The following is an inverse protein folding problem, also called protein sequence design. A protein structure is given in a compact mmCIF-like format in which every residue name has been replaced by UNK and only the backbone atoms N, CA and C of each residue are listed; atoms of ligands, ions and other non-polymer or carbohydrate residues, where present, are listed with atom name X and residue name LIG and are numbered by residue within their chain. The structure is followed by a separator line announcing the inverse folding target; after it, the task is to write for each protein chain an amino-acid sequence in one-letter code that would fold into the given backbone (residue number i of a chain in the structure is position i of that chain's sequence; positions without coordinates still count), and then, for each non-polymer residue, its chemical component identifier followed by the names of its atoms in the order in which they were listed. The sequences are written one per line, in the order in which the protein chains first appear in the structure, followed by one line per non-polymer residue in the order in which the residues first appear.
data_IF_105918480661
#
_entry.id   IF_105918480661
#
_cell.length_a   1.000
_cell.length_b   1.000
_cell.length_c   1.000
_cell.angle_alpha   90.00
_cell.angle_beta   90.00
_cell.angle_gamma   90.00
#
_symmetry.space_group_name_H-M   'P 1'
#
loop_
_entity.id
_entity.type
_entity.pdbx_description
1 polymer ?
#
# COMPACT_ATOMS: atom_id res chain seq x y z
N UNK A 1 8.16 62.97 -29.31
CA UNK A 1 8.89 62.03 -30.34
C UNK A 1 8.53 60.70 -30.17
N UNK A 2 8.05 60.23 -30.94
CA UNK A 2 8.37 58.29 -31.45
C UNK A 2 9.39 58.33 -31.66
N UNK A 3 9.86 56.92 -31.36
CA UNK A 3 9.85 55.71 -32.62
C UNK A 3 9.04 54.54 -31.93
N UNK A 4 8.28 54.00 -32.46
CA UNK A 4 8.03 52.88 -33.99
C UNK A 4 8.54 51.07 -33.41
N UNK A 5 7.88 50.85 -33.83
CA UNK A 5 7.29 49.18 -33.30
C UNK A 5 8.60 48.21 -34.21
N UNK A 6 8.94 47.35 -33.85
CA UNK A 6 8.99 46.00 -34.66
C UNK A 6 8.16 44.55 -34.15
N UNK A 7 7.15 43.85 -34.93
CA UNK A 7 6.75 42.51 -34.61
C UNK A 7 7.16 41.70 -35.59
N UNK A 8 7.43 40.84 -34.97
CA UNK A 8 8.08 39.36 -35.63
C UNK A 8 7.16 38.39 -35.48
N UNK A 9 6.63 37.79 -36.44
CA UNK A 9 5.48 36.55 -36.38
C UNK A 9 6.12 35.68 -36.89
N UNK A 10 6.29 34.43 -36.90
CA UNK A 10 6.85 33.33 -37.53
C UNK A 10 6.65 32.49 -36.51
N UNK A 11 6.70 31.05 -36.92
CA UNK A 11 5.45 30.24 -37.52
C UNK A 11 4.49 28.84 -37.04
N UNK A 12 3.52 28.60 -37.50
CA UNK A 12 3.26 27.52 -37.63
C UNK A 12 3.48 26.18 -38.16
N UNK A 13 4.24 25.70 -37.41
CA UNK A 13 4.70 24.79 -38.67
C UNK A 13 3.65 23.47 -38.96
N UNK A 14 2.68 23.03 -39.53
CA UNK A 14 1.91 22.11 -39.52
C UNK A 14 2.18 20.63 -40.34
N UNK A 15 2.23 19.78 -39.08
CA UNK A 15 2.76 18.57 -39.42
C UNK A 15 2.01 17.90 -40.11
N UNK A 16 2.02 17.72 -42.24
CA UNK A 16 1.14 16.82 -42.35
C UNK A 16 1.34 15.28 -41.97
N UNK A 17 0.29 14.40 -41.55
CA UNK A 17 0.66 12.97 -41.56
C UNK A 17 0.33 12.54 -42.81
N UNK A 18 1.34 12.36 -44.06
CA UNK A 18 1.14 11.17 -45.01
C UNK A 18 1.09 9.46 -44.76
N UNK A 19 -0.26 9.33 -44.34
CA UNK A 19 -0.19 7.94 -44.36
C UNK A 19 -0.84 7.68 -45.79
N UNK A 20 0.17 6.43 -46.35
CA UNK A 20 0.37 5.79 -47.51
C UNK A 20 -0.76 4.24 -46.94
N UNK A 21 -1.88 4.16 -47.92
CA UNK A 21 -2.91 2.88 -48.11
C UNK A 21 -1.69 2.00 -48.56
N UNK A 22 -1.52 0.95 -47.82
CA UNK A 22 -1.47 -0.42 -48.45
C UNK A 22 -3.08 -1.10 -48.35
N UNK A 23 -3.49 -0.86 -49.83
CA UNK A 23 -4.29 -2.37 -50.53
C UNK A 23 -3.44 -3.37 -50.41
N UNK A 24 -3.79 -4.68 -49.72
CA UNK A 24 -3.55 -5.91 -49.65
C UNK A 24 -4.26 -6.19 -50.64
N UNK A 25 -4.04 -6.93 -51.86
CA UNK A 25 -5.33 -8.15 -52.60
C UNK A 25 -5.76 -8.87 -52.34
N UNK A 26 -6.71 -8.98 -52.61
CA UNK A 26 -7.44 -10.46 -52.44
C UNK A 26 -6.50 -11.66 -53.42
N UNK A 27 -6.35 -12.83 -52.64
CA UNK A 27 -5.52 -13.77 -53.43
C UNK A 27 -6.83 -15.34 -52.87
N UNK A 28 -7.12 -15.01 -53.98
CA UNK A 28 -8.55 -16.38 -53.95
C UNK A 28 -7.66 -17.91 -53.85
N UNK A 29 -8.97 -18.85 -53.25
CA UNK A 29 -8.64 -20.60 -52.81
C UNK A 29 -9.57 -21.13 -52.71
N UNK A 30 -10.37 -21.75 -53.82
CA UNK A 30 -11.18 -21.93 -53.83
C UNK A 30 -11.41 -23.62 -52.69
N UNK A 31 -12.61 -23.31 -51.82
CA UNK A 31 -13.22 -24.80 -51.05
C UNK A 31 -13.74 -25.39 -51.47
N UNK A 32 -14.33 -26.67 -51.95
CA UNK A 32 -15.28 -27.68 -52.28
C UNK A 32 -16.34 -27.48 -51.21
N UNK A 33 -17.86 -26.79 -52.48
CA UNK A 33 -19.52 -27.22 -51.57
C UNK A 33 -19.63 -28.31 -50.99
N UNK A 34 -19.90 -28.78 -50.56
CA UNK A 34 -20.19 -30.13 -49.39
C UNK A 34 -21.72 -29.66 -49.80
N UNK A 35 -22.99 -30.53 -50.02
CA UNK A 35 -24.15 -30.66 -50.19
C UNK A 35 -25.03 -30.78 -48.63
N UNK A 36 -25.70 -29.75 -49.02
CA UNK A 36 -27.40 -29.38 -48.32
C UNK A 36 -28.08 -30.98 -47.97
N UNK A 37 -28.20 -31.49 -46.68
CA UNK A 37 -29.01 -32.19 -46.47
C UNK A 37 -29.35 -31.58 -45.21
N UNK A 38 -31.28 -31.54 -45.59
CA UNK A 38 -32.20 -31.16 -44.41
C UNK A 38 -32.54 -31.93 -43.73
N UNK A 39 -32.82 -31.38 -42.35
CA UNK A 39 -34.09 -31.60 -41.61
C UNK A 39 -33.91 -33.05 -40.44
N UNK A 40 -33.85 -32.74 -39.20
CA UNK A 40 -34.02 -33.72 -37.89
C UNK A 40 -33.93 -33.44 -36.92
N UNK A 41 -34.88 -33.56 -36.11
CA UNK A 41 -34.39 -33.51 -34.38
C UNK A 41 -33.76 -31.90 -33.82
N UNK A 42 -34.74 -31.53 -33.07
CA UNK A 42 -34.19 -30.62 -32.07
C UNK A 42 -34.05 -31.24 -30.70
N UNK A 43 -32.91 -31.15 -30.28
CA UNK A 43 -31.90 -31.83 -29.22
C UNK A 43 -32.43 -30.65 -28.22
N UNK A 44 -32.94 -30.99 -27.10
CA UNK A 44 -33.55 -29.63 -25.99
C UNK A 44 -32.03 -29.72 -24.78
N UNK A 45 -31.65 -28.53 -24.62
CA UNK A 45 -30.60 -28.61 -24.03
C UNK A 45 -31.00 -29.58 -22.85
N UNK A 46 -30.29 -30.30 -22.26
CA UNK A 46 -30.63 -30.83 -20.91
C UNK A 46 -30.06 -29.56 -19.55
N UNK A 47 -30.73 -29.08 -18.54
CA UNK A 47 -30.33 -28.83 -17.46
C UNK A 47 -29.97 -29.25 -16.56
N UNK A 48 -28.47 -28.95 -16.43
CA UNK A 48 -27.79 -29.66 -15.32
C UNK A 48 -27.98 -29.00 -14.30
N UNK A 49 -28.87 -30.06 -13.17
CA UNK A 49 -29.37 -29.31 -11.99
C UNK A 49 -28.26 -29.82 -10.99
N UNK A 50 -28.19 -29.08 -10.22
CA UNK A 50 -27.04 -28.66 -9.27
C UNK A 50 -28.35 -28.57 -7.95
N UNK A 51 -27.95 -30.00 -7.50
CA UNK A 51 -28.48 -29.87 -5.89
C UNK A 51 -28.31 -28.98 -5.15
N UNK A 52 -29.01 -28.01 -4.27
CA UNK A 52 -28.68 -27.46 -3.09
C UNK A 52 -27.89 -27.75 -2.30
N UNK A 53 -26.57 -26.85 -2.03
CA UNK A 53 -25.74 -27.33 -1.03
C UNK A 53 -27.20 -27.54 0.41
N UNK A 54 -27.35 -28.79 1.63
CA UNK A 54 -27.67 -28.48 2.34
C UNK A 54 -26.69 -28.19 3.48
N UNK A 55 -26.13 -26.85 3.46
CA UNK A 55 -25.70 -26.52 4.67
C UNK A 55 -26.18 -26.92 6.21
N UNK A 56 -25.93 -27.82 7.01
CA UNK A 56 -26.08 -28.19 8.23
C UNK A 56 -24.93 -27.34 8.88
N UNK A 57 -25.82 -26.46 9.37
CA UNK A 57 -24.80 -25.48 11.14
C UNK A 57 -25.16 -26.65 11.93
N UNK A 58 -24.27 -27.05 12.40
CA UNK A 58 -24.24 -27.78 13.53
C UNK A 58 -24.11 -26.99 14.95
N UNK A 59 -25.08 -27.86 15.98
CA UNK A 59 -25.23 -26.53 17.09
C UNK A 59 -23.55 -26.44 17.48
N UNK A 60 -23.40 -25.38 18.01
CA UNK A 60 -22.38 -25.00 18.66
C UNK A 60 -22.44 -25.56 20.17
N UNK A 61 -21.46 -26.41 21.10
CA UNK A 61 -20.81 -26.86 21.79
C UNK A 61 -21.62 -25.89 23.19
N UNK A 62 -22.30 -26.01 23.89
CA UNK A 62 -22.73 -25.29 25.20
C UNK A 62 -21.08 -25.65 26.11
N UNK A 63 -20.42 -24.42 26.80
CA UNK A 63 -19.92 -24.77 27.98
C UNK A 63 -18.39 -25.24 27.60
N UNK A 64 -17.18 -24.91 28.07
CA UNK A 64 -16.30 -24.85 28.91
C UNK A 64 -15.65 -22.93 29.17
N UNK A 65 -16.52 -23.27 30.83
CA UNK A 65 -15.52 -21.63 31.59
C UNK A 65 -14.64 -22.48 32.11
N UNK A 66 -13.32 -21.78 31.52
CA UNK A 66 -12.11 -21.69 32.19
C UNK A 66 -11.20 -20.28 32.05
N UNK A 67 -11.01 -20.08 33.62
CA UNK A 67 -11.09 -18.37 33.71
C UNK A 67 -9.47 -17.90 33.03
N UNK A 68 -10.17 -17.78 31.87
CA UNK A 68 -8.72 -17.31 31.17
C UNK A 68 -8.15 -15.82 31.25
N UNK A 69 -6.90 -15.81 32.28
CA UNK A 69 -6.42 -14.28 32.37
C UNK A 69 -6.12 -13.76 31.07
N UNK A 70 -6.45 -12.62 30.86
CA UNK A 70 -6.53 -11.71 29.69
C UNK A 70 -5.46 -11.72 29.29
N UNK A 71 -4.60 -12.51 28.87
CA UNK A 71 -4.01 -12.34 27.59
C UNK A 71 -4.23 -11.69 26.35
N UNK A 72 -3.61 -10.33 26.72
CA UNK A 72 -4.08 -9.48 25.51
C UNK A 72 -4.11 -9.72 24.03
N UNK A 73 -5.45 -9.96 23.52
CA UNK A 73 -5.78 -10.22 21.85
C UNK A 73 -4.95 -9.04 21.39
N UNK A 74 -3.88 -8.90 20.46
CA UNK A 74 -3.04 -7.72 20.12
C UNK A 74 -4.08 -7.06 19.42
N UNK A 75 -3.67 -6.13 19.73
CA UNK A 75 -4.55 -4.35 18.97
C UNK A 75 -4.20 -4.43 17.30
N UNK A 76 -5.67 -5.05 16.58
CA UNK A 76 -5.73 -5.06 15.24
C UNK A 76 -5.73 -3.48 14.94
N UNK A 77 -5.12 -2.61 14.75
CA UNK A 77 -5.28 -1.14 14.25
C UNK A 77 -5.46 -1.55 12.70
N UNK A 78 -6.24 -0.49 12.25
CA UNK A 78 -6.59 -0.09 10.79
C UNK A 78 -6.48 1.22 10.86
N UNK A 79 -5.31 1.85 9.67
CA UNK A 79 -5.77 3.07 9.27
C UNK A 79 -6.28 3.58 8.03
N UNK A 80 -5.86 4.57 7.09
CA UNK A 80 -6.66 4.70 6.08
C UNK A 80 -5.29 5.35 5.05
N UNK A 81 -3.81 5.67 5.65
CA UNK A 81 -3.01 6.10 4.62
C UNK A 81 -3.08 7.23 4.56
N UNK A 82 -3.98 8.16 5.08
CA UNK A 82 -4.20 9.54 4.85
C UNK A 82 -3.34 10.29 6.29
N UNK A 83 -2.20 10.56 6.09
CA UNK A 83 -1.57 11.47 6.80
C UNK A 83 -1.59 12.80 7.38
N UNK A 84 -2.30 12.40 8.81
CA UNK A 84 -2.50 13.50 9.66
C UNK A 84 -1.39 14.61 9.61
N UNK A 85 -0.60 14.21 9.49
CA UNK A 85 0.67 15.28 10.23
C UNK A 85 2.13 14.98 10.34
N UNK A 86 2.68 15.90 9.81
CA UNK A 86 5.00 15.30 9.56
C UNK A 86 4.61 15.79 10.99
N UNK A 87 5.42 14.83 11.61
CA UNK A 87 6.05 14.90 13.30
C UNK A 87 7.60 14.75 13.13
N UNK A 88 8.32 15.20 14.02
CA UNK A 88 9.72 15.22 14.14
C UNK A 88 10.59 14.36 15.01
N UNK A 89 11.30 13.37 14.63
CA UNK A 89 12.20 12.38 15.54
C UNK A 89 13.14 13.45 15.93
N UNK A 90 12.63 13.24 17.97
CA UNK A 90 13.62 13.88 18.82
C UNK A 90 14.66 12.87 19.22
N UNK A 91 14.38 11.56 19.06
CA UNK A 91 15.60 10.57 19.44
C UNK A 91 14.77 9.19 19.15
N UNK A 92 16.20 8.31 18.56
CA UNK A 92 15.55 7.03 18.26
C UNK A 92 17.14 6.14 18.91
N UNK A 93 16.58 5.42 20.52
CA UNK A 93 18.01 5.38 21.13
C UNK A 93 17.46 4.21 22.17
N UNK A 94 18.30 3.80 22.99
CA UNK A 94 18.28 2.96 24.28
C UNK A 94 16.70 3.55 24.96
N UNK A 95 16.07 2.27 25.60
CA UNK A 95 14.32 2.73 26.37
C UNK A 95 15.06 4.01 27.16
N UNK A 96 13.80 4.95 27.63
CA UNK A 96 14.08 6.13 28.38
C UNK A 96 13.78 6.09 29.73
N UNK A 97 12.67 4.12 30.34
CA UNK A 97 12.64 3.71 31.38
C UNK A 97 12.91 2.44 31.27
N UNK A 98 13.44 1.79 32.38
CA UNK A 98 13.01 0.25 32.60
C UNK A 98 11.40 -0.13 32.12
N UNK A 99 11.39 -0.82 31.33
CA UNK A 99 9.55 -1.13 30.98
C UNK A 99 9.15 -1.57 31.71
N UNK A 100 8.14 -0.42 32.17
CA UNK A 100 7.18 -1.19 33.42
C UNK A 100 6.01 -2.12 32.86
N UNK A 101 6.06 -3.20 32.17
CA UNK A 101 5.43 -4.19 31.57
C UNK A 101 6.03 -5.12 31.81
N UNK A 102 5.72 -5.85 32.87
CA UNK A 102 6.50 -7.24 33.47
C UNK A 102 6.68 -8.08 32.57
N UNK A 103 7.92 -9.32 33.06
CA UNK A 103 8.22 -10.19 31.89
C UNK A 103 9.55 -9.90 31.03
N UNK A 104 11.10 -9.31 31.79
CA UNK A 104 10.92 -10.47 32.54
C UNK A 104 11.15 -12.02 31.68
N UNK A 105 12.83 -12.04 30.80
CA UNK A 105 13.35 -12.92 30.19
C UNK A 105 13.16 -13.40 28.87
N UNK A 106 14.08 -12.76 28.01
CA UNK A 106 14.10 -13.49 26.22
C UNK A 106 15.34 -13.03 26.24
N UNK A 107 16.61 -13.12 25.95
CA UNK A 107 17.84 -13.01 25.98
C UNK A 107 18.00 -12.28 24.42
N UNK A 108 16.88 -11.36 24.44
CA UNK A 108 17.19 -10.51 23.03
C UNK A 108 18.00 -8.98 22.89
N UNK A 109 18.14 -8.26 22.52
CA UNK A 109 18.88 -7.19 22.45
C UNK A 109 17.32 -5.98 22.74
N UNK A 110 17.54 -5.39 23.12
CA UNK A 110 16.17 -4.28 24.10
C UNK A 110 15.89 -3.65 22.62
N UNK A 111 14.94 -3.27 22.46
CA UNK A 111 14.17 -3.14 21.68
C UNK A 111 14.64 -1.22 21.89
N UNK A 112 14.17 0.01 20.78
CA UNK A 112 14.67 0.89 21.03
C UNK A 112 13.32 1.69 20.79
N UNK A 113 13.64 2.83 21.68
CA UNK A 113 12.62 3.87 21.61
C UNK A 113 12.65 5.21 20.94
N UNK A 114 11.31 4.93 20.10
CA UNK A 114 11.42 6.18 19.40
C UNK A 114 10.57 6.98 19.33
N UNK A 115 11.20 8.61 19.63
CA UNK A 115 10.13 9.80 20.12
C UNK A 115 10.50 10.61 19.49
N UNK A 116 9.01 10.91 19.28
CA UNK A 116 8.63 12.25 18.09
C UNK A 116 7.92 13.07 18.64
N UNK A 117 7.90 14.41 18.37
CA UNK A 117 7.55 15.53 18.73
C UNK A 117 6.33 15.61 17.33
N UNK A 118 4.93 16.01 17.99
CA UNK A 118 4.11 16.02 17.18
C UNK A 118 3.50 17.53 17.53
N UNK A 119 2.34 18.19 16.84
CA UNK A 119 1.56 19.64 17.34
C UNK A 119 0.30 18.87 17.52
N UNK A 120 -0.39 18.33 17.13
CA UNK A 120 -1.91 17.50 17.00
C UNK A 120 -2.48 16.84 17.17
N UNK A 121 -1.25 15.64 16.84
CA UNK A 121 -1.78 13.92 17.68
C UNK A 121 -2.10 13.99 19.02
N UNK A 122 -1.42 14.74 19.49
CA UNK A 122 -1.22 14.76 21.26
C UNK A 122 -3.13 14.78 21.80
N UNK A 123 -3.41 15.58 21.02
CA UNK A 123 -5.11 15.81 21.19
C UNK A 123 -5.35 14.95 20.83
N UNK A 124 -6.14 13.67 22.02
CA UNK A 124 -7.49 12.34 22.08
C UNK A 124 -6.27 11.59 22.07
N UNK A 125 -4.73 11.26 21.56
CA UNK A 125 -4.24 10.20 22.01
C UNK A 125 -3.92 9.73 23.49
N UNK A 126 -4.07 8.57 23.85
CA UNK A 126 -3.83 7.64 24.61
C UNK A 126 -2.72 6.88 25.10
N UNK A 127 -2.44 6.34 26.18
CA UNK A 127 -1.34 5.14 26.23
C UNK A 127 -1.66 3.79 25.71
N UNK A 128 -1.52 3.09 24.93
CA UNK A 128 -1.66 1.98 24.74
C UNK A 128 -2.25 1.88 23.13
N UNK A 129 -2.48 3.14 22.55
CA UNK A 129 -3.18 3.84 21.05
C UNK A 129 -1.84 3.58 20.27
N UNK A 130 -2.65 2.66 18.71
CA UNK A 130 -1.62 2.81 18.05
C UNK A 130 -1.99 4.06 16.56
N UNK A 131 -0.55 4.44 16.50
CA UNK A 131 -0.23 5.23 15.88
C UNK A 131 0.61 4.99 14.48
N UNK A 132 0.63 5.03 13.01
CA UNK A 132 1.63 4.90 11.62
C UNK A 132 2.83 5.99 12.18
N UNK A 133 4.26 5.79 11.93
CA UNK A 133 4.79 6.28 11.95
C UNK A 133 5.62 5.71 10.27
N UNK A 134 5.74 6.87 9.53
CA UNK A 134 6.25 6.11 8.08
C UNK A 134 5.59 5.06 7.88
N UNK A 135 4.30 4.58 8.12
CA UNK A 135 3.73 3.57 7.90
C UNK A 135 3.35 2.16 8.86
N UNK A 136 4.05 2.84 9.57
CA UNK A 136 4.71 1.61 10.44
C UNK A 136 3.89 2.16 11.78
N UNK A 137 2.74 0.68 11.81
CA UNK A 137 2.30 0.24 13.34
C UNK A 137 2.48 0.57 14.38
N UNK A 138 2.64 1.35 15.44
CA UNK A 138 3.63 1.33 16.58
C UNK A 138 3.08 2.53 17.85
N UNK A 139 2.84 1.20 19.21
CA UNK A 139 2.19 1.49 20.22
C UNK A 139 2.66 2.51 20.98
N UNK A 140 1.80 3.67 21.21
CA UNK A 140 2.26 4.52 22.41
C UNK A 140 2.46 3.84 23.49
N UNK A 141 3.88 4.29 23.92
CA UNK A 141 4.31 4.07 25.21
C UNK A 141 4.57 4.97 26.35
N UNK A 142 4.76 6.16 26.28
CA UNK A 142 4.54 7.09 26.59
C UNK A 142 4.30 9.01 25.88
N UNK A 143 3.82 9.60 26.61
CA UNK A 143 2.92 10.63 26.13
C UNK A 143 3.55 12.41 27.43
N UNK A 144 4.64 13.14 26.48
CA UNK A 144 4.42 14.63 27.51
C UNK A 144 3.68 15.09 26.56
N UNK A 145 3.17 15.55 27.29
CA UNK A 145 2.11 17.35 26.72
C UNK A 145 3.23 18.47 26.94
N UNK A 146 4.36 18.40 27.92
CA UNK A 146 5.37 19.50 28.05
C UNK A 146 5.85 19.95 27.16
N UNK A 147 7.07 18.42 26.40
CA UNK A 147 7.55 18.46 25.43
C UNK A 147 6.62 18.23 24.18
N UNK A 148 5.54 17.95 23.69
CA UNK A 148 4.68 17.99 22.69
C UNK A 148 4.98 16.78 21.81
N UNK A 149 5.07 15.56 22.92
CA UNK A 149 6.13 14.17 22.42
C UNK A 149 5.59 12.90 22.91
N UNK A 150 5.19 11.91 21.61
CA UNK A 150 5.22 10.85 21.95
C UNK A 150 6.25 9.67 21.51
N UNK A 151 6.05 8.22 22.83
CA UNK A 151 6.94 7.54 22.46
C UNK A 151 6.66 6.56 21.73
N UNK A 152 7.46 5.80 21.50
CA UNK A 152 6.82 4.37 20.61
C UNK A 152 8.25 3.34 21.22
N UNK A 153 7.64 2.07 21.48
CA UNK A 153 8.59 1.19 21.61
C UNK A 153 8.63 0.37 20.31
N UNK A 154 10.03 0.31 19.57
CA UNK A 154 10.40 0.00 18.45
C UNK A 154 11.45 -1.57 18.45
N UNK A 155 10.66 -3.02 17.84
CA UNK A 155 11.45 -3.81 18.50
C UNK A 155 12.02 -4.24 16.65
N UNK A 156 13.30 -4.97 17.23
CA UNK A 156 14.24 -5.26 16.18
C UNK A 156 13.57 -5.65 15.01
N UNK A 157 12.58 -6.39 14.69
CA UNK A 157 12.20 -7.17 13.78
C UNK A 157 11.72 -5.95 12.74
N UNK A 158 10.87 -4.80 13.50
CA UNK A 158 9.90 -3.66 13.11
C UNK A 158 11.56 -2.67 12.14
N UNK A 159 13.02 -2.17 13.01
CA UNK A 159 14.16 -1.88 12.41
C UNK A 159 14.75 -2.30 11.60
N UNK A 160 14.59 -3.70 11.66
CA UNK A 160 15.00 -4.20 10.06
C UNK A 160 14.34 -3.91 8.88
N UNK A 161 12.74 -4.30 9.41
CA UNK A 161 11.76 -4.35 7.95
C UNK A 161 11.86 -2.57 7.74
N UNK A 162 11.86 -2.01 7.81
CA UNK A 162 11.26 -0.12 7.71
C UNK A 162 12.73 0.95 7.54
N UNK A 163 12.11 1.72 7.54
CA UNK A 163 13.55 3.09 7.42
C UNK A 163 13.57 3.36 8.81
N UNK A 164 12.66 3.01 9.73
CA UNK A 164 12.95 3.69 11.07
C UNK A 164 14.46 3.07 11.92
N UNK A 165 14.87 2.38 11.40
CA UNK A 165 16.53 1.95 12.33
C UNK A 165 17.25 3.07 11.71
N UNK A 166 17.08 3.46 10.31
CA UNK A 166 18.12 4.69 9.61
C UNK A 166 17.80 6.14 10.36
N UNK A 167 16.92 6.82 11.10
CA UNK A 167 16.08 7.02 11.53
C UNK A 167 16.86 8.38 12.66
N UNK A 168 17.19 9.30 12.35
CA UNK A 168 17.91 10.58 13.29
C UNK A 168 17.60 11.61 14.13
N UNK A 169 17.39 11.98 15.09
CA UNK A 169 16.94 13.28 15.71
C UNK A 169 17.20 14.54 14.50
N UNK A 170 16.26 15.18 14.33
CA UNK A 170 15.56 15.82 13.33
C UNK A 170 14.80 15.61 12.14
N UNK A 171 14.95 14.06 11.61
CA UNK A 171 13.95 13.87 10.62
C UNK A 171 12.84 13.90 10.80
N UNK A 172 11.67 13.92 9.47
CA UNK A 172 10.65 14.17 9.21
C UNK A 172 10.11 12.71 9.09
N UNK A 173 9.09 12.39 9.94
CA UNK A 173 8.01 11.77 9.58
C UNK A 173 6.33 11.64 9.28
N UNK A 174 6.14 10.72 8.76
CA UNK A 174 4.61 10.92 8.24
C UNK A 174 3.98 10.17 9.94
N UNK A 175 2.45 10.73 10.31
CA UNK A 175 1.73 10.56 11.75
C UNK A 175 0.46 10.08 11.23
N UNK A 176 -0.28 9.25 11.59
CA UNK A 176 -1.95 8.71 11.60
C UNK A 176 -2.18 7.95 12.82
N UNK A 177 -3.30 8.32 12.85
CA UNK A 177 -4.06 7.40 14.10
C UNK A 177 -5.08 6.78 13.62
N UNK A 178 -4.91 5.56 14.52
CA UNK A 178 -5.84 4.63 13.91
C UNK A 178 -7.26 4.97 13.71
N UNK A 179 -7.72 4.11 13.07
CA UNK A 179 -9.10 4.23 12.66
C UNK A 179 -10.15 4.19 14.18
N UNK A 180 -11.18 4.99 14.24
CA UNK A 180 -12.23 5.08 15.40
C UNK A 180 -13.76 4.34 14.27
N UNK A 181 -14.50 3.34 15.07
CA UNK A 181 -15.48 2.78 13.93
C UNK A 181 -16.42 4.55 13.53
N UNK A 182 -16.16 5.41 13.86
CA UNK A 182 -17.04 6.15 13.35
C UNK A 182 -15.72 7.06 12.30
N UNK A 183 -14.46 6.92 12.43
CA UNK A 183 -14.19 7.47 11.31
C UNK A 183 -14.21 7.24 9.85
N UNK A 184 -13.71 8.58 9.15
CA UNK A 184 -13.89 8.32 7.35
C UNK A 184 -12.68 8.06 6.92
N UNK A 185 -12.96 6.76 5.73
CA UNK A 185 -11.66 5.98 5.57
C UNK A 185 -11.66 6.87 3.71
N UNK A 186 -11.03 7.54 3.97
CA UNK A 186 -10.55 8.67 2.61
C UNK A 186 -9.53 7.84 1.97
N UNK A 187 -8.39 6.78 2.32
CA UNK A 187 -7.46 6.39 1.24
C UNK A 187 -8.23 4.44 1.23
N UNK A 188 -7.42 3.54 1.55
CA UNK A 188 -7.62 2.29 1.73
C UNK A 188 -7.54 1.65 2.91
N UNK A 189 -7.22 0.23 2.85
CA UNK A 189 -7.36 -0.18 3.88
C UNK A 189 -5.77 -0.41 4.14
N UNK A 190 -5.03 0.59 5.33
CA UNK A 190 -3.65 -0.02 5.79
C UNK A 190 -3.62 -0.01 7.13
N UNK A 191 -2.48 -1.29 7.22
CA UNK A 191 -2.63 -2.07 8.58
C UNK A 191 -1.36 -1.52 8.87
N UNK A 192 -0.81 -0.73 8.72
CA UNK A 192 0.66 -0.19 9.75
C UNK A 192 1.37 -1.43 9.01
N UNK A 193 1.22 -1.98 8.77
CA UNK A 193 2.41 -3.68 8.74
C UNK A 193 3.13 -3.44 7.28
N UNK A 194 4.13 -2.96 7.30
CA UNK A 194 5.12 -2.36 6.42
C UNK A 194 5.50 -4.38 5.84
N UNK A 195 5.80 -3.97 4.65
CA UNK A 195 6.10 -5.75 4.00
C UNK A 195 7.60 -5.94 3.58
N UNK A 196 8.06 -4.09 3.56
CA UNK A 196 9.58 -4.36 3.64
C UNK A 196 9.79 -3.03 3.20
N UNK A 197 11.23 -2.66 2.77
CA UNK A 197 11.13 -0.42 1.89
C UNK A 197 12.26 -1.11 0.31
N UNK A 198 11.49 0.40 -0.33
CA UNK A 198 11.51 0.58 -1.32
C UNK A 198 12.97 1.78 -1.99
N UNK A 199 13.10 2.13 -2.87
CA UNK A 199 14.03 3.23 -3.38
C UNK A 199 13.58 4.27 -4.46
N UNK A 200 13.67 5.47 -3.90
CA UNK A 200 12.91 6.30 -4.81
C UNK A 200 14.35 6.06 -5.79
N UNK A 201 13.73 5.92 -6.86
CA UNK A 201 14.25 6.39 -8.18
C UNK A 201 14.45 7.76 -9.17
N UNK A 202 13.26 8.05 -9.30
CA UNK A 202 13.07 9.43 -9.94
C UNK A 202 12.29 10.30 -9.48
N UNK A 203 12.01 11.53 -9.73
CA UNK A 203 11.22 12.74 -9.72
C UNK A 203 10.82 12.88 -10.52
N UNK A 204 9.57 13.50 -11.14
CA UNK A 204 9.33 14.10 -12.70
C UNK A 204 8.05 15.00 -12.15
N UNK A 205 8.58 16.13 -12.32
CA UNK A 205 7.08 17.01 -12.89
C UNK A 205 6.40 16.68 -13.55
N UNK A 206 4.74 16.59 -13.12
CA UNK A 206 3.86 16.99 -14.60
C UNK A 206 2.70 17.71 -13.77
N UNK A 207 2.84 19.29 -14.49
CA UNK A 207 1.91 20.20 -14.30
C UNK A 207 2.80 20.63 -12.94
N UNK A 208 1.72 20.67 -12.03
CA UNK A 208 1.14 20.93 -10.59
C UNK A 208 1.14 19.40 -10.03
N UNK A 209 1.63 18.40 -10.78
CA UNK A 209 1.78 17.03 -9.92
C UNK A 209 2.87 16.64 -9.78
N UNK A 210 3.39 15.67 -8.62
CA UNK A 210 5.17 14.92 -8.84
C UNK A 210 4.20 13.93 -8.79
N UNK A 211 5.07 13.49 -10.22
CA UNK A 211 5.54 11.53 -10.50
C UNK A 211 6.53 11.06 -9.87
N UNK A 212 6.43 10.01 -9.31
CA UNK A 212 7.37 9.13 -8.52
C UNK A 212 7.39 8.01 -8.56
N UNK A 213 8.97 7.75 -9.09
CA UNK A 213 9.60 5.70 -9.57
C UNK A 213 9.44 5.26 -8.36
N UNK A 214 9.49 4.51 -7.88
CA UNK A 214 9.80 3.97 -6.98
C UNK A 214 10.52 2.32 -6.90
N UNK A 215 11.80 1.53 -6.87
CA UNK A 215 12.32 0.70 -7.17
C UNK A 215 11.56 -0.30 -5.69
N UNK A 216 11.04 -1.27 -6.36
CA UNK A 216 10.89 -2.23 -5.06
C UNK A 216 10.74 -4.07 -4.81
N UNK A 217 11.26 -4.78 -4.19
CA UNK A 217 11.41 -6.02 -4.26
C UNK A 217 10.34 -7.46 -5.19
N UNK A 218 10.67 -7.76 -5.78
CA UNK A 218 9.70 -8.39 -6.29
C UNK A 218 8.73 -9.01 -5.63
N UNK A 219 8.17 -9.42 -4.50
CA UNK A 219 7.29 -9.79 -3.41
C UNK A 219 6.69 -8.79 -3.28
N UNK A 220 6.68 -7.36 -3.38
CA UNK A 220 5.76 -6.76 -3.55
C UNK A 220 4.95 -6.08 -5.07
N UNK A 221 6.13 -5.97 -5.98
CA UNK A 221 5.65 -5.83 -7.03
C UNK A 221 4.69 -6.37 -7.59
N UNK A 222 4.70 -7.88 -7.50
CA UNK A 222 3.46 -9.02 -7.70
C UNK A 222 2.01 -8.83 -7.15
N UNK A 223 1.96 -7.33 -6.20
CA UNK A 223 0.68 -7.36 -5.37
C UNK A 223 0.16 -5.96 -5.75
N UNK A 224 1.06 -5.20 -6.46
CA UNK A 224 0.92 -4.26 -7.23
C UNK A 224 0.45 -4.53 -8.49
N UNK A 225 -0.99 -3.24 -9.19
CA UNK A 225 -1.87 -3.43 -10.33
C UNK A 225 -1.86 -2.16 -10.43
N UNK A 226 -1.62 -1.48 -11.75
CA UNK A 226 -2.05 -0.11 -12.23
C UNK A 226 -3.37 0.15 -11.40
N UNK A 227 -3.94 1.32 -11.34
CA UNK A 227 -4.77 1.98 -10.23
C UNK A 227 -5.25 1.22 -9.34
N UNK A 228 -4.20 -0.01 -8.74
CA UNK A 228 -4.54 -0.36 -7.75
C UNK A 228 -3.86 0.76 -6.47
N UNK A 229 -3.93 0.53 -5.08
CA UNK A 229 -3.93 1.42 -3.45
C UNK A 229 -2.16 0.71 -3.75
N UNK A 230 -1.63 1.60 -3.04
CA UNK A 230 -0.18 1.18 -2.16
C UNK A 230 -0.02 2.33 -1.27
N UNK A 231 0.24 1.54 -0.24
CA UNK A 231 1.01 2.66 1.24
C UNK A 231 2.19 2.70 0.76
N UNK A 232 2.69 3.87 0.48
CA UNK A 232 4.38 4.46 0.59
C UNK A 232 4.50 5.51 1.82
N UNK A 233 5.72 4.87 2.53
CA UNK A 233 5.61 5.32 3.99
C UNK A 233 4.40 5.92 4.59
N UNK A 234 3.51 5.43 4.53
CA UNK A 234 2.02 5.68 5.48
C UNK A 234 1.24 6.78 4.68
N UNK A 235 1.36 6.58 3.54
CA UNK A 235 0.57 7.59 2.29
C UNK A 235 0.26 6.74 1.61
N UNK A 236 -1.37 7.04 1.91
CA UNK A 236 -2.04 5.58 0.46
C UNK A 236 -2.24 6.42 -0.94
N UNK A 237 -1.80 5.76 -1.66
CA UNK A 237 -1.69 6.12 -3.31
C UNK A 237 -2.19 5.16 -3.95
N UNK A 238 -2.23 5.97 -5.31
CA UNK A 238 -3.37 5.04 -5.89
C UNK A 238 -1.49 4.48 -7.60
N UNK A 239 -1.28 3.85 -7.43
CA UNK A 239 -0.82 3.04 -8.48
C UNK A 239 -0.84 3.57 -10.00
N UNK A 240 0.19 4.24 -10.49
CA UNK A 240 -0.13 4.43 -11.84
C UNK A 240 0.76 3.06 -13.28
N UNK A 241 1.32 2.53 -12.95
CA UNK A 241 2.21 1.87 -13.54
C UNK A 241 3.23 0.92 -13.06
N UNK A 242 3.52 -0.22 -13.38
CA UNK A 242 4.17 -1.38 -12.70
C UNK A 242 4.84 -1.79 -14.01
N UNK A 243 6.34 -2.18 -13.47
CA UNK A 243 7.02 -3.05 -14.02
C UNK A 243 7.84 -4.05 -13.45
N UNK A 244 7.74 -5.23 -13.58
CA UNK A 244 7.77 -6.40 -12.84
C UNK A 244 9.13 -6.61 -13.26
N UNK A 245 9.47 -6.79 -14.72
CA UNK A 245 10.80 -6.95 -14.57
C UNK A 245 11.75 -5.91 -14.50
N UNK A 246 11.69 -5.08 -14.80
CA UNK A 246 12.42 -3.53 -14.65
C UNK A 246 12.28 -3.42 -12.71
N UNK A 247 11.69 -3.72 -12.18
CA UNK A 247 11.88 -3.89 -10.80
C UNK A 247 11.24 -2.52 -9.95
N UNK A 248 9.93 -2.06 -10.73
CA UNK A 248 9.59 -0.54 -10.38
C UNK A 248 8.16 0.09 -10.42
N UNK A 249 7.74 0.63 -9.65
CA UNK A 249 6.14 0.95 -10.06
C UNK A 249 6.31 2.45 -9.87
N UNK A 250 4.99 3.14 -10.53
CA UNK A 250 4.74 4.62 -10.27
C UNK A 250 3.56 4.92 -9.82
N UNK A 251 3.56 6.18 -9.03
CA UNK A 251 2.14 6.93 -8.68
C UNK A 251 2.63 8.38 -8.63
N UNK A 252 1.35 9.25 -9.00
CA UNK A 252 1.59 10.80 -8.74
C UNK A 252 0.87 11.65 -7.69
N UNK A 253 2.00 12.44 -6.84
CA UNK A 253 1.10 13.01 -6.21
C UNK A 253 1.00 14.36 -6.34
N UNK A 254 -0.67 14.34 -5.97
CA UNK A 254 -1.15 15.62 -6.05
C UNK A 254 -0.64 16.87 -5.55
N UNK A 255 -0.82 18.37 -5.72
CA UNK A 255 -0.08 19.34 -4.67
C UNK A 255 -0.61 19.56 -3.04
N UNK A 256 -1.61 18.86 -2.90
CA UNK A 256 -2.27 19.00 -1.63
C UNK A 256 -1.11 17.70 -0.85
N UNK A 257 -0.72 16.94 -1.36
CA UNK A 257 -0.22 15.75 -0.59
C UNK A 257 1.01 16.48 -0.93
N UNK A 258 1.62 16.66 -1.66
CA UNK A 258 2.88 17.14 -1.62
C UNK A 258 3.43 17.98 -0.39
N UNK A 259 2.19 18.64 0.30
CA UNK A 259 2.95 20.02 0.93
C UNK A 259 2.58 19.44 2.44
N UNK A 260 1.88 18.03 2.30
CA UNK A 260 0.94 17.26 3.81
C UNK A 260 2.09 15.96 4.06
N UNK A 261 2.88 15.83 3.22
CA UNK A 261 3.52 14.57 3.62
C UNK A 261 5.05 14.73 3.43
N UNK A 262 6.10 13.84 4.46
CA UNK A 262 7.58 13.45 3.58
C UNK A 262 7.85 13.56 2.51
N UNK A 263 7.16 12.76 2.24
CA UNK A 263 8.18 12.19 0.67
C UNK A 263 8.59 13.05 -0.35
N UNK A 264 8.15 14.14 -0.81
CA UNK A 264 8.43 15.23 -1.55
C UNK A 264 9.98 16.14 -1.24
N UNK A 265 10.30 16.03 0.02
CA UNK A 265 11.03 16.53 0.78
C UNK A 265 12.78 15.31 0.31
N UNK A 266 12.61 13.66 0.70
CA UNK A 266 13.21 12.99 0.18
C UNK A 266 14.13 12.87 -1.49
N UNK A 267 15.08 12.54 -1.33
CA UNK A 267 15.98 12.38 -2.02
C UNK A 267 15.76 11.05 -3.07
N UNK A 268 16.30 11.41 -4.57
CA UNK A 268 16.54 10.51 -5.59
C UNK A 268 17.61 8.77 -4.64
N UNK A 269 17.30 7.60 -4.04
CA UNK A 269 17.98 6.89 -3.74
C UNK A 269 17.65 6.93 -1.86
N UNK A 270 16.72 7.56 -1.84
CA UNK A 270 15.86 7.55 -0.15
C UNK A 270 14.94 6.24 -0.20
N UNK A 271 15.25 5.79 0.96
CA UNK A 271 14.58 4.53 0.85
C UNK A 271 12.92 5.18 1.63
N UNK A 272 12.06 4.50 1.05
CA UNK A 272 10.59 4.20 1.73
C UNK A 272 10.06 3.48 2.55
N UNK A 273 8.86 3.06 3.45
CA UNK A 273 8.35 1.95 3.62
C UNK A 273 7.11 1.97 2.65
N UNK A 274 7.40 0.24 2.18
CA UNK A 274 5.76 -0.11 1.50
C UNK A 274 5.15 -1.54 1.96
N UNK A 275 3.68 -0.45 2.02
CA UNK A 275 2.44 -1.49 2.17
C UNK A 275 1.52 -1.95 1.01
N UNK A 276 1.96 -3.42 0.82
CA UNK A 276 0.91 -3.35 -0.67
C UNK A 276 -0.28 -3.60 0.28
N UNK A 277 -1.64 -3.65 -0.71
CA UNK A 277 -3.13 -3.60 -0.56
C UNK A 277 -3.19 -4.69 0.05
N UNK A 278 -3.30 -5.47 1.19
CA UNK A 278 -4.30 -6.09 2.25
C UNK A 278 -5.01 -7.72 1.01
N UNK A 279 -5.90 -6.50 0.13
CA UNK A 279 -6.89 -7.48 -0.55
C UNK A 279 -5.87 -8.61 -1.73
N UNK A 280 -4.51 -7.46 -2.15
CA UNK A 280 -3.55 -8.46 -3.08
C UNK A 280 -3.63 -9.96 -2.00
N UNK A 281 -2.97 -9.67 -1.36
CA UNK A 281 -2.25 -11.01 -0.12
C UNK A 281 -3.50 -12.23 -0.26
N UNK A 282 -4.78 -11.72 0.07
CA UNK A 282 -5.69 -12.74 0.41
C UNK A 282 -5.94 -13.34 -0.77
N UNK A 283 -6.28 -12.67 -1.78
CA UNK A 283 -6.29 -13.08 -3.14
C UNK A 283 -5.25 -13.95 -4.15
N UNK A 284 -3.81 -13.71 -3.77
CA UNK A 284 -2.77 -14.77 -3.91
C UNK A 284 -2.78 -15.93 -3.00
N UNK A 285 -3.10 -15.53 -1.57
CA UNK A 285 -3.22 -16.94 -1.14
C UNK A 285 -4.48 -17.82 -0.93
N UNK A 286 -5.48 -17.03 -1.63
CA UNK A 286 -6.62 -18.17 -2.27
C UNK A 286 -6.46 -18.79 -3.34
N UNK A 287 -5.69 -17.73 -4.33
CA UNK A 287 -5.61 -18.78 -5.66
C UNK A 287 -3.94 -19.72 -5.04
N UNK A 288 -3.38 -19.35 -4.26
CA UNK A 288 -2.32 -20.71 -4.36
C UNK A 288 -2.86 -21.92 -4.14
N UNK A 289 -3.76 -21.64 -3.05
CA UNK A 289 -4.59 -23.04 -2.28
C UNK A 289 -5.37 -23.77 -3.87
N UNK A 290 -5.99 -22.57 -4.06
CA UNK A 290 -6.76 -23.73 -5.53
C UNK A 290 -5.80 -24.10 -6.43
N UNK A 291 -4.86 -23.70 -6.45
CA UNK A 291 -3.95 -24.25 -7.55
C UNK A 291 -3.26 -25.52 -7.32
N UNK A 292 -2.60 -25.37 -5.55
CA UNK A 292 -2.42 -26.88 -5.11
C UNK A 292 -3.22 -27.85 -5.02
N UNK A 293 -4.31 -27.45 -4.64
CA UNK A 293 -5.66 -28.55 -4.53
C UNK A 293 -5.70 -28.85 -6.16
N UNK A 294 -6.14 -28.42 -6.94
CA UNK A 294 -5.79 -28.79 -8.57
C UNK A 294 -4.97 -29.91 -9.00
N UNK A 295 -3.49 -29.36 -8.50
CA UNK A 295 -2.59 -30.24 -8.94
C UNK A 295 -2.22 -32.06 -8.48
N UNK A 296 -2.93 -31.58 -7.11
CA UNK A 296 -2.88 -32.49 -5.67
C UNK A 296 -4.14 -33.85 -6.43
N UNK A 297 -5.06 -33.19 -7.55
CA UNK A 297 -6.12 -34.03 -8.16
C UNK A 297 -5.98 -34.50 -8.85
N UNK A 298 -5.05 -33.92 -10.06
CA UNK A 298 -4.87 -34.58 -10.83
C UNK A 298 -3.47 -35.50 -10.63
N UNK A 299 -2.80 -35.65 -9.36
CA UNK A 299 -1.83 -36.47 -9.35
C UNK A 299 -2.47 -37.98 -8.61
#
# INVERSE_FOLDING_TARGET
MAPQATATAAAAAAVRHHRPHLLLRLGGGLLPSLPFASRGAAATPARLRVPPARFSISPVPKSLSAAVTSSHVPVRSLFTGIVEEVGRVRLLGPPLAPSGGGGGGYGEAPGLDLVVETKSLLAGTQLGDSVAVDGTCLTVAAIDTAASTLTFGVAPETLRRTSLGERAAGDSVNLERALTPSSRMGGHFVQGHVDGTGEIAAFRPDGDSLWVTVRAPPEILKLLVPKGFVAVDGTSLTVVSVDDEGGWFDFMLVRYTQDNIVLPTKKVGDKVNLEADILGKYVEKLLAGRVEAMAKADS
#
